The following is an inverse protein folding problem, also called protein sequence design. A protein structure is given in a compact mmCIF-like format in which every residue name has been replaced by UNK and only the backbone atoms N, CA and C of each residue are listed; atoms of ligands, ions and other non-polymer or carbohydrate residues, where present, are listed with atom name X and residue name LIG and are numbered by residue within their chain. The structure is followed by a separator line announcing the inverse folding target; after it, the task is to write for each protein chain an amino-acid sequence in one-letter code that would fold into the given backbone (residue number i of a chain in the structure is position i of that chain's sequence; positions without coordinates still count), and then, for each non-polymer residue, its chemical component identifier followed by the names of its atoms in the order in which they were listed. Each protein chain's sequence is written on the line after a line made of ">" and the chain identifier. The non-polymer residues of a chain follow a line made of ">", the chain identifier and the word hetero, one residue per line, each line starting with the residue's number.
data_IF_396092971884
#
_entry.id   IF_396092971884
#
_cell.length_a   1.000
_cell.length_b   1.000
_cell.length_c   1.000
_cell.angle_alpha   90.00
_cell.angle_beta   90.00
_cell.angle_gamma   90.00
#
_symmetry.space_group_name_H-M   'P 1'
#
loop_
_entity.id
_entity.type
_entity.pdbx_description
1 polymer ?
#
# COMPACT_ATOMS: atom_id res chain seq x y z
N UNK A 1 -21.10 14.44 -7.43
CA UNK A 1 -20.21 15.13 -8.23
C UNK A 1 -19.42 14.23 -9.12
N UNK A 2 -18.81 14.64 -9.78
CA UNK A 2 -17.58 13.92 -10.62
C UNK A 2 -16.64 14.61 -9.91
N UNK A 3 -16.19 13.72 -8.98
CA UNK A 3 -14.46 14.49 -8.75
C UNK A 3 -13.06 14.01 -10.44
N UNK A 4 -13.67 14.79 -11.09
CA UNK A 4 -12.46 14.74 -11.92
C UNK A 4 -11.48 15.28 -11.98
N UNK A 5 -10.36 15.07 -12.04
CA UNK A 5 -9.05 15.02 -11.94
C UNK A 5 -8.81 16.52 -12.80
N UNK A 6 -7.83 17.10 -12.23
CA UNK A 6 -7.09 18.17 -12.63
C UNK A 6 -6.27 18.45 -13.56
N UNK A 7 -6.02 19.01 -14.66
CA UNK A 7 -4.91 18.44 -15.80
C UNK A 7 -3.53 18.40 -15.06
N UNK A 8 -2.99 19.41 -14.17
CA UNK A 8 -1.84 18.84 -13.08
C UNK A 8 -1.64 17.83 -12.68
N UNK A 9 -3.06 17.14 -12.57
CA UNK A 9 -3.16 15.82 -12.33
C UNK A 9 -2.77 14.79 -12.88
N UNK A 10 -3.56 14.93 -14.01
CA UNK A 10 -3.01 14.20 -15.35
C UNK A 10 -1.74 14.41 -15.40
N UNK A 11 -0.97 14.91 -15.65
CA UNK A 11 0.28 15.48 -16.42
C UNK A 11 1.05 14.84 -15.36
N UNK A 12 1.04 14.78 -14.24
CA UNK A 12 1.56 13.93 -12.81
C UNK A 12 1.51 12.33 -13.34
N UNK A 13 0.07 11.84 -13.48
CA UNK A 13 0.00 10.66 -13.68
C UNK A 13 1.04 10.06 -15.03
N UNK A 14 0.81 10.66 -16.40
CA UNK A 14 1.48 10.57 -17.07
C UNK A 14 3.44 10.47 -16.65
N UNK A 15 3.32 11.02 -16.21
CA UNK A 15 4.98 11.50 -15.41
C UNK A 15 5.38 10.20 -14.97
N UNK A 16 4.52 9.58 -13.90
CA UNK A 16 4.38 8.66 -13.12
C UNK A 16 4.38 7.37 -13.87
N UNK A 17 3.80 7.10 -14.71
CA UNK A 17 3.59 5.68 -15.93
C UNK A 17 4.97 6.15 -17.00
N UNK A 18 5.29 7.05 -17.39
CA UNK A 18 6.58 6.65 -17.76
C UNK A 18 8.14 6.56 -17.54
N UNK A 19 7.92 7.10 -16.61
CA UNK A 19 9.15 6.48 -15.42
C UNK A 19 9.12 4.99 -14.72
N UNK A 20 7.96 4.67 -14.74
CA UNK A 20 7.88 3.44 -14.61
C UNK A 20 7.95 2.15 -15.16
N UNK A 21 7.33 2.91 -16.84
CA UNK A 21 7.92 2.19 -18.45
C UNK A 21 9.45 2.18 -18.40
N UNK A 22 10.30 3.33 -17.52
CA UNK A 22 11.96 3.07 -17.81
C UNK A 22 12.49 1.89 -16.82
N UNK A 23 12.06 1.98 -15.79
CA UNK A 23 12.28 0.25 -15.51
C UNK A 23 13.02 -0.97 -15.65
N UNK A 24 13.79 -1.24 -15.64
CA UNK A 24 14.22 -2.43 -16.47
C UNK A 24 14.79 -3.34 -15.62
N UNK A 25 15.42 -2.64 -14.38
CA UNK A 25 16.11 -3.30 -13.19
C UNK A 25 15.07 -4.35 -12.45
N UNK A 26 15.09 -5.65 -12.74
CA UNK A 26 13.91 -6.44 -12.16
C UNK A 26 14.21 -5.86 -10.05
N UNK A 27 15.32 -6.31 -10.03
CA UNK A 27 15.86 -6.40 -8.73
C UNK A 27 15.44 -5.07 -7.80
N UNK A 28 15.40 -4.07 -8.55
CA UNK A 28 15.47 -2.65 -8.16
C UNK A 28 13.43 -2.33 -8.32
N UNK A 29 12.64 -3.21 -9.08
CA UNK A 29 11.58 -2.38 -9.27
C UNK A 29 10.67 -2.58 -8.49
N UNK A 30 10.30 -3.29 -7.53
CA UNK A 30 9.68 -2.62 -6.29
C UNK A 30 9.61 -1.13 -5.13
N UNK A 31 10.88 -0.80 -5.25
CA UNK A 31 11.83 0.23 -4.76
C UNK A 31 11.36 1.28 -5.77
N UNK A 32 11.94 1.16 -7.15
CA UNK A 32 11.18 2.43 -7.77
C UNK A 32 9.94 2.54 -7.98
N UNK A 33 8.83 2.12 -7.91
CA UNK A 33 7.43 1.75 -8.30
C UNK A 33 7.47 2.53 -6.60
N UNK A 34 7.69 2.33 -5.67
CA UNK A 34 6.96 2.86 -4.30
C UNK A 34 7.66 4.66 -4.32
N UNK A 35 8.86 4.76 -4.82
CA UNK A 35 9.54 6.32 -5.06
C UNK A 35 8.44 7.21 -6.06
N UNK A 36 8.57 6.42 -7.01
CA UNK A 36 8.03 7.08 -7.96
C UNK A 36 6.21 7.48 -8.17
N UNK A 37 5.88 6.62 -7.43
CA UNK A 37 4.26 6.67 -6.38
C UNK A 37 4.21 7.90 -5.66
N UNK A 38 5.98 8.51 -4.80
CA UNK A 38 5.29 9.68 -3.98
C UNK A 38 5.11 11.38 -4.59
N UNK A 39 5.34 10.96 -6.29
CA UNK A 39 4.80 12.56 -6.66
C UNK A 39 3.07 12.08 -6.90
N UNK A 40 2.57 11.15 -6.94
CA UNK A 40 0.98 11.03 -7.22
C UNK A 40 0.64 10.75 -5.51
N UNK A 41 1.33 10.51 -4.80
CA UNK A 41 0.86 9.66 -3.38
C UNK A 41 1.65 10.19 -2.57
N UNK A 42 1.63 11.38 -1.88
CA UNK A 42 2.47 11.77 -0.18
C UNK A 42 2.29 10.93 0.88
N UNK A 43 2.82 10.08 0.96
CA UNK A 43 2.74 8.84 2.06
C UNK A 43 4.16 9.12 2.88
N UNK A 44 3.95 8.51 4.20
CA UNK A 44 4.83 8.40 5.07
C UNK A 44 5.77 7.06 5.23
N UNK A 45 5.08 6.31 5.06
CA UNK A 45 5.45 4.89 5.10
C UNK A 45 4.79 4.03 3.72
N UNK A 46 5.66 3.19 3.70
CA UNK A 46 5.16 2.27 2.24
C UNK A 46 5.58 0.67 2.09
N UNK A 47 4.89 -0.39 1.84
CA UNK A 47 5.93 -0.99 1.29
C UNK A 47 5.11 -1.49 -0.55
N UNK A 48 5.71 -2.83 -1.05
CA UNK A 48 5.48 -3.09 -1.87
C UNK A 48 5.63 -4.29 -1.99
N UNK A 49 4.92 -5.68 -1.32
CA UNK A 49 5.26 -7.23 -1.19
C UNK A 49 4.47 -8.12 -2.29
N UNK A 50 5.76 -8.66 -2.45
CA UNK A 50 5.33 -9.32 -3.90
C UNK A 50 5.32 -10.89 -3.31
N UNK A 51 3.78 -11.74 -4.10
CA UNK A 51 4.03 -13.11 -3.74
C UNK A 51 4.40 -13.77 -4.23
N UNK A 52 5.01 -15.39 -4.22
CA UNK A 52 5.00 -16.47 -4.41
C UNK A 52 3.68 -17.52 -5.29
N UNK A 53 4.28 -17.97 -5.79
CA UNK A 53 3.10 -18.98 -6.31
C UNK A 53 2.41 -19.81 -5.25
N UNK A 54 3.21 -20.05 -4.68
CA UNK A 54 2.42 -21.01 -3.41
C UNK A 54 1.55 -19.47 -2.35
N UNK A 55 1.60 -18.39 -2.98
CA UNK A 55 0.77 -17.35 -1.55
C UNK A 55 2.38 -17.07 -0.41
N UNK A 56 2.80 -17.06 -0.31
CA UNK A 56 3.99 -16.62 0.43
C UNK A 56 4.46 -15.22 0.03
N UNK A 57 5.59 -14.41 1.04
CA UNK A 57 6.38 -13.54 0.76
C UNK A 57 7.29 -13.68 -0.07
N UNK A 58 8.12 -13.40 -1.15
CA UNK A 58 9.03 -13.00 -1.75
C UNK A 58 9.90 -11.67 -1.21
N UNK A 59 10.47 -11.99 0.05
CA UNK A 59 10.81 -11.06 0.62
C UNK A 59 12.12 -9.74 -0.10
N UNK A 60 12.88 -11.35 -0.81
CA UNK A 60 14.09 -10.44 -1.95
C UNK A 60 13.24 -9.50 -3.05
N UNK A 61 11.88 -10.05 -3.26
CA UNK A 61 11.45 -8.90 -4.28
C UNK A 61 11.12 -7.97 -3.52
N UNK A 62 10.29 -8.04 -2.59
CA UNK A 62 9.39 -7.28 -1.71
C UNK A 62 10.81 -5.29 -1.78
N UNK A 63 9.67 -4.62 -0.99
CA UNK A 63 10.51 -3.14 -0.44
C UNK A 63 9.86 -2.22 0.14
N UNK A 64 10.49 -2.33 1.68
CA UNK A 64 9.32 -1.22 2.61
C UNK A 64 10.44 0.22 2.31
N UNK A 65 9.73 0.90 2.51
CA UNK A 65 9.93 3.01 1.72
C UNK A 65 9.93 3.35 3.24
N UNK A 66 10.62 4.19 4.10
CA UNK A 66 10.50 4.86 5.47
C UNK A 66 10.02 4.23 6.17
N UNK A 67 10.41 2.64 6.57
CA UNK A 67 10.28 1.67 7.39
C UNK A 67 11.54 0.81 7.92
N UNK A 68 11.91 1.23 9.09
CA UNK A 68 13.10 0.80 9.17
C UNK A 68 13.17 -0.62 9.99
N UNK A 69 14.05 -1.35 9.70
CA UNK A 69 14.07 -2.78 9.96
C UNK A 69 13.30 -3.29 10.76
N UNK A 70 13.58 -3.27 12.08
CA UNK A 70 12.76 -3.66 13.55
C UNK A 70 11.43 -3.36 13.25
N UNK A 71 10.83 -2.02 12.51
CA UNK A 71 9.37 -2.31 12.26
C UNK A 71 8.42 -3.23 11.06
N UNK A 72 9.93 -3.38 9.88
CA UNK A 72 8.89 -4.50 9.15
C UNK A 72 8.84 -5.49 9.34
N UNK A 73 10.21 -6.04 10.22
CA UNK A 73 10.28 -7.15 10.43
C UNK A 73 9.13 -7.85 11.82
N UNK A 74 8.84 -6.36 12.21
CA UNK A 74 7.89 -6.56 13.62
C UNK A 74 6.33 -6.94 12.90
N UNK A 75 5.99 -6.15 11.67
CA UNK A 75 4.85 -6.10 10.64
C UNK A 75 5.13 -7.83 10.20
N UNK A 76 5.64 -8.28 9.92
CA UNK A 76 6.04 -9.34 8.79
C UNK A 76 5.31 -10.50 9.81
N UNK A 77 6.35 -10.90 11.36
CA UNK A 77 6.25 -11.81 12.20
C UNK A 77 4.81 -11.90 13.04
N UNK A 78 4.62 -10.36 13.64
CA UNK A 78 3.18 -10.51 14.21
C UNK A 78 2.33 -9.78 13.72
N UNK A 79 2.38 -9.01 12.71
CA UNK A 79 1.17 -8.10 12.22
C UNK A 79 0.56 -7.98 11.13
N UNK A 80 0.89 -9.04 9.98
CA UNK A 80 0.76 -9.60 8.65
C UNK A 80 -0.53 -9.87 8.66
N UNK A 81 -0.36 -10.94 9.24
CA UNK A 81 -1.75 -12.47 9.55
C UNK A 81 -3.21 -11.36 10.27
N UNK A 82 -2.70 -10.31 11.19
CA UNK A 82 -3.78 -9.39 12.00
C UNK A 82 -4.31 -8.17 10.96
N UNK A 83 -3.56 -8.26 9.91
CA UNK A 83 -3.48 -7.01 8.94
C UNK A 83 -4.98 -7.18 8.14
N UNK A 84 -6.22 -6.07 8.42
CA UNK A 84 -7.74 -5.79 8.14
C UNK A 84 -7.27 -5.96 6.50
N UNK A 85 -6.45 -5.73 6.30
CA UNK A 85 -6.68 -4.88 4.53
C UNK A 85 -6.42 -6.46 3.82
N UNK A 86 -5.93 -7.77 4.24
CA UNK A 86 -6.35 -8.60 3.59
C UNK A 86 -7.79 -8.77 3.57
N UNK A 87 -8.49 -8.87 3.97
CA UNK A 87 -10.24 -9.01 3.79
C UNK A 87 -10.22 -8.37 1.99
N UNK A 88 -9.75 -7.41 1.29
CA UNK A 88 -9.77 -7.14 0.53
C UNK A 88 -9.22 -8.56 -0.48
N UNK A 89 -9.03 -9.29 -0.47
CA UNK A 89 -7.98 -10.26 -1.60
C UNK A 89 -9.59 -11.20 -1.65
N UNK A 90 -10.60 -10.89 -0.52
CA UNK A 90 -12.00 -11.99 -0.73
C UNK A 90 -12.85 -11.04 -1.66
N UNK A 91 -12.68 -10.09 -1.70
CA UNK A 91 -13.90 -8.84 -2.28
C UNK A 91 -13.56 -8.68 -3.91
N UNK A 92 -12.62 -9.48 -4.78
CA UNK A 92 -12.30 -9.23 -5.65
C UNK A 92 -11.24 -10.23 -6.74
N UNK A 93 -11.65 -10.85 -7.65
CA UNK A 93 -10.98 -11.84 -8.49
C UNK A 93 -10.07 -11.10 -9.09
N UNK A 94 -10.40 -9.59 -9.28
CA UNK A 94 -9.46 -8.86 -10.14
C UNK A 94 -8.50 -7.75 -9.11
N UNK A 95 -7.44 -7.51 -9.99
CA UNK A 95 -7.22 -5.81 -9.34
C UNK A 95 -7.69 -4.85 -8.93
N UNK A 96 -7.72 -4.31 -7.56
CA UNK A 96 -8.44 -3.68 -7.05
C UNK A 96 -7.31 -2.19 -6.06
N UNK A 97 -8.15 -1.24 -5.94
CA UNK A 97 -8.02 -0.25 -4.89
C UNK A 97 -8.71 -0.23 -3.56
N UNK A 98 -8.13 0.19 -2.60
CA UNK A 98 -9.10 0.16 -1.45
C UNK A 98 -7.97 1.64 -0.48
N UNK A 99 -9.26 1.98 0.02
CA UNK A 99 -8.63 2.85 1.58
C UNK A 99 -8.97 2.14 2.88
N UNK A 100 -8.02 1.78 3.69
CA UNK A 100 -8.75 1.28 5.09
C UNK A 100 -10.00 1.70 5.75
N UNK A 101 -10.66 2.43 5.53
CA UNK A 101 -11.32 3.49 6.25
C UNK A 101 -12.65 2.67 5.46
N UNK A 102 -12.31 2.55 4.06
CA UNK A 102 -13.42 1.89 3.34
C UNK A 102 -13.90 0.48 3.86
N UNK A 103 -12.54 -0.75 4.09
CA UNK A 103 -12.72 -1.45 4.32
C UNK A 103 -14.13 -2.26 5.28
N UNK A 104 -13.80 -1.26 6.67
CA UNK A 104 -14.88 -1.22 8.10
C UNK A 104 -14.76 -0.03 8.38
N UNK A 105 -16.02 -0.30 9.15
CA UNK A 105 -15.94 1.22 9.78
C UNK A 105 -15.36 1.71 10.99
N UNK A 106 -14.88 2.89 10.86
CA UNK A 106 -13.77 3.65 11.69
C UNK A 106 -13.89 3.20 13.09
N UNK A 107 -14.83 2.84 13.85
CA UNK A 107 -14.95 2.62 15.13
C UNK A 107 -14.57 1.17 15.48
N UNK A 108 -14.49 0.29 14.68
CA UNK A 108 -14.65 -0.90 14.63
C UNK A 108 -12.51 -1.30 14.39
N UNK A 109 -12.26 -0.37 13.00
CA UNK A 109 -11.15 -0.40 12.57
C UNK A 109 -10.17 0.29 13.71
N UNK A 110 -10.45 1.14 14.68
CA UNK A 110 -9.24 1.38 15.66
C UNK A 110 -9.28 0.59 16.75
N UNK A 111 -10.27 0.10 16.70
CA UNK A 111 -10.61 -1.56 17.62
C UNK A 111 -9.67 -2.67 17.67
N UNK A 112 -9.05 -2.61 16.08
CA UNK A 112 -8.38 -4.17 15.82
C UNK A 112 -6.57 -3.78 16.59
N UNK A 113 -6.51 -5.19 16.79
CA UNK A 113 -4.88 -5.28 17.33
C UNK A 113 -3.66 -4.59 16.40
N UNK A 114 -4.40 -4.76 14.90
CA UNK A 114 -3.38 -4.26 13.71
C UNK A 114 -3.13 -2.91 14.12
N UNK A 115 -4.44 -2.25 14.33
CA UNK A 115 -4.14 -0.42 14.34
C UNK A 115 -3.70 -0.33 15.97
N UNK A 116 -4.34 -0.68 16.80
CA UNK A 116 -3.74 -0.37 18.26
C UNK A 116 -2.26 -0.85 18.46
N UNK A 117 -1.92 -2.05 17.72
CA UNK A 117 -0.38 -2.27 17.97
C UNK A 117 0.50 -1.85 16.80
N UNK A 118 0.16 -1.79 15.84
CA UNK A 118 0.91 -1.09 14.61
C UNK A 118 0.83 0.00 14.05
N UNK A 119 -0.13 0.33 13.68
CA UNK A 119 -0.55 1.83 12.59
C UNK A 119 -0.34 2.68 13.87
N UNK A 120 -1.12 2.72 14.94
CA UNK A 120 -1.12 3.94 16.11
C UNK A 120 0.68 4.26 16.29
N UNK A 121 0.99 3.53 17.13
CA UNK A 121 2.34 3.37 17.73
C UNK A 121 3.69 3.89 16.52
N UNK A 122 3.08 3.70 15.17
CA UNK A 122 4.14 3.91 13.97
C UNK A 122 3.87 5.09 13.23
N UNK A 123 2.62 5.57 13.96
CA UNK A 123 2.48 6.87 13.43
C UNK A 123 1.86 7.03 12.06
N UNK A 124 0.83 5.91 11.92
CA UNK A 124 0.68 5.55 10.21
C UNK A 124 -0.94 5.20 10.28
N UNK A 125 -1.95 5.82 10.90
CA UNK A 125 -3.46 5.43 11.28
C UNK A 125 -3.93 5.10 9.90
N UNK A 126 -3.64 5.50 8.72
CA UNK A 126 -3.87 5.79 7.35
C UNK A 126 -3.57 5.29 6.30
N UNK A 127 -3.80 4.23 5.80
CA UNK A 127 -3.68 3.23 4.83
C UNK A 127 -4.91 3.15 3.21
N UNK A 128 -3.65 3.25 2.53
CA UNK A 128 -4.67 2.91 1.03
C UNK A 128 -3.50 2.52 0.38
N UNK A 129 -4.04 1.52 -0.95
CA UNK A 129 -3.44 0.53 -1.59
C UNK A 129 -4.03 -0.38 -2.64
N UNK A 130 -3.09 -0.95 -3.18
CA UNK A 130 -3.65 -1.79 -4.37
C UNK A 130 -3.21 -2.89 -4.33
N UNK A 131 -4.26 -3.96 -4.38
CA UNK A 131 -3.81 -5.70 -4.53
C UNK A 131 -3.93 -6.12 -5.75
N UNK A 132 -2.65 -6.37 -6.69
CA UNK A 132 -2.30 -6.98 -7.68
C UNK A 132 -2.89 -8.28 -7.62
N UNK A 133 -3.70 -8.69 -9.15
CA UNK A 133 -3.66 -10.05 -9.25
C UNK A 133 -3.57 -10.67 -10.97
N UNK A 134 -2.90 -11.32 -10.78
CA UNK A 134 -3.08 -11.96 -12.50
C UNK A 134 -3.63 -13.14 -12.45
N UNK A 135 -4.59 -13.46 -13.31
CA UNK A 135 -5.71 -14.85 -13.60
C UNK A 135 -6.40 -14.71 -12.16
N UNK A 136 -7.05 -14.33 -11.78
CA UNK A 136 -7.27 -14.49 -10.12
C UNK A 136 -6.51 -14.60 -9.06
N UNK A 137 -5.38 -14.78 -9.17
CA UNK A 137 -4.49 -15.03 -7.84
C UNK A 137 -3.84 -13.54 -7.33
N UNK A 138 -3.22 -13.20 -6.15
CA UNK A 138 -2.53 -12.30 -5.66
C UNK A 138 -1.13 -12.75 -6.13
N UNK A 139 -0.66 -11.75 -6.93
CA UNK A 139 0.94 -11.39 -7.08
C UNK A 139 1.73 -10.83 -6.39
N UNK A 140 0.71 -9.10 -6.08
CA UNK A 140 1.41 -8.58 -4.87
C UNK A 140 0.36 -7.90 -4.41
N UNK A 141 1.12 -6.55 -3.20
CA UNK A 141 0.11 -5.83 -2.46
C UNK A 141 1.26 -3.85 -2.23
N UNK A 142 0.88 -3.40 -2.80
CA UNK A 142 1.66 -2.13 -2.75
C UNK A 142 0.65 -1.20 -1.61
N UNK A 143 0.98 -1.06 -0.44
CA UNK A 143 0.42 -0.23 0.54
C UNK A 143 1.44 1.39 1.08
N UNK A 144 0.35 2.28 1.27
CA UNK A 144 0.81 3.77 1.50
C UNK A 144 0.02 4.06 3.10
N UNK A 145 1.25 4.42 3.55
CA UNK A 145 0.56 4.91 4.81
C UNK A 145 0.65 6.57 4.65
N UNK A 146 -0.27 6.98 5.64
CA UNK A 146 -0.27 8.32 5.81
C UNK A 146 0.24 8.73 7.62
N UNK A 147 0.33 9.65 8.03
CA UNK A 147 0.12 10.29 9.26
C UNK A 147 -1.42 10.86 9.39
N UNK A 148 -1.43 11.26 10.66
CA UNK A 148 -3.15 11.94 10.84
C UNK A 148 -3.05 13.39 10.13
N UNK A 149 -1.93 13.43 9.98
CA UNK A 149 -2.36 15.02 9.53
C UNK A 149 -2.15 15.35 8.07
N UNK A 150 -1.87 14.29 7.49
CA UNK A 150 -1.94 14.26 6.11
C UNK A 150 -3.50 13.16 5.83
N UNK A 151 -4.30 12.27 6.26
CA UNK A 151 -4.94 12.15 6.21
C UNK A 151 -6.23 12.97 5.88
N UNK A 152 -6.02 13.98 6.66
CA UNK A 152 -7.42 14.41 7.04
C UNK A 152 -7.09 15.54 5.73
N UNK A 153 -5.87 15.98 5.06
CA UNK A 153 -5.72 17.53 4.34
C UNK A 153 -6.35 17.11 3.07
N UNK A 154 -6.76 16.34 2.65
CA UNK A 154 -7.37 15.76 1.49
C UNK A 154 -8.92 15.18 1.27
N UNK A 155 -9.24 15.35 2.27
CA UNK A 155 -11.00 15.10 2.23
C UNK A 155 -11.65 15.85 1.62
#
# INVERSE_FOLDING_TARGET
>A
MENTLKETEWLTINKVLLEMYDITDIDQFTERVLKTYRMLIPYTKGYFIVFNEAGGIESKKSSFIEMEPGVYEEYLDSYYEKDYMKYTFELSEHTITYRDTDIMEESLRQKTEFYQGFLKPNHIPFGAGILLRRYGKPIGIVNFFRSEQIGRAHV
#
